data_IF_590290353664
#
_entry.id   IF_590290353664
#
_cell.length_a   1.000
_cell.length_b   1.000
_cell.length_c   1.000
_cell.angle_alpha   90.00
_cell.angle_beta   90.00
_cell.angle_gamma   90.00
#
_symmetry.space_group_name_H-M   'P 1'
#
loop_
_entity.id
_entity.type
_entity.pdbx_description
1 polymer ?
#
# COMPACT_ATOMS: atom_id res chain seq x y z
N UNK A 1 17.38 18.40 1.89
CA UNK A 1 16.14 18.50 1.49
C UNK A 1 15.41 16.73 1.97
N UNK A 2 14.68 16.46 2.99
CA UNK A 2 13.61 14.85 2.62
C UNK A 2 12.77 15.22 1.59
N UNK A 3 13.01 14.48 0.49
CA UNK A 3 11.78 13.88 -0.54
C UNK A 3 10.89 13.06 0.19
N UNK A 4 9.44 13.55 0.40
CA UNK A 4 8.36 12.57 0.98
C UNK A 4 7.80 12.08 -0.13
N UNK A 5 7.82 11.21 -0.29
CA UNK A 5 6.36 10.47 -1.40
C UNK A 5 4.99 10.09 -0.49
N UNK A 6 4.47 10.81 -1.26
CA UNK A 6 2.93 10.88 -0.86
C UNK A 6 2.44 10.10 -1.73
N UNK A 7 1.94 8.29 -1.18
CA UNK A 7 1.08 7.35 -1.82
C UNK A 7 -0.35 7.08 -1.50
N UNK A 8 -1.56 7.50 -2.51
CA UNK A 8 -2.66 7.35 -2.47
C UNK A 8 -3.19 5.59 -2.90
N UNK A 9 -4.28 5.64 -2.35
CA UNK A 9 -5.28 4.66 -2.91
C UNK A 9 -5.67 4.66 -4.01
N UNK A 10 -4.92 3.21 -5.14
CA UNK A 10 -5.60 2.80 -6.34
C UNK A 10 -7.16 3.39 -6.45
N UNK A 11 -7.75 2.82 -5.42
CA UNK A 11 -9.52 2.88 -5.68
C UNK A 11 -10.21 4.32 -5.29
N UNK A 12 -9.73 4.92 -4.31
CA UNK A 12 -10.36 5.67 -3.81
C UNK A 12 -9.77 7.22 -3.61
N UNK A 13 -8.22 7.36 -4.06
CA UNK A 13 -7.08 8.69 -3.86
C UNK A 13 -7.32 9.26 -2.64
N UNK A 14 -7.47 8.38 -1.56
CA UNK A 14 -7.42 8.65 0.11
C UNK A 14 -5.47 8.88 0.30
N UNK A 15 -5.25 9.27 1.09
CA UNK A 15 -3.36 8.78 1.41
C UNK A 15 -3.41 7.69 2.18
N UNK A 16 -2.58 7.02 1.67
CA UNK A 16 -1.96 5.72 2.59
C UNK A 16 -0.46 5.78 3.16
N UNK A 17 0.36 6.55 2.61
CA UNK A 17 1.62 7.04 2.94
C UNK A 17 2.10 8.19 2.98
N UNK A 18 2.57 8.69 3.75
CA UNK A 18 3.37 9.95 3.48
C UNK A 18 4.73 9.57 4.59
N UNK A 19 5.04 9.49 3.55
CA UNK A 19 7.30 9.16 4.27
C UNK A 19 8.19 9.49 3.02
N UNK A 20 9.40 9.60 4.21
CA UNK A 20 10.46 10.02 3.03
C UNK A 20 10.98 8.72 1.90
N UNK A 21 11.30 9.35 0.80
CA UNK A 21 11.41 8.18 -0.42
C UNK A 21 12.33 6.81 0.32
N UNK A 22 13.32 7.06 0.57
CA UNK A 22 14.26 5.67 1.33
C UNK A 22 13.48 4.93 2.36
N UNK A 23 12.15 4.99 3.05
CA UNK A 23 11.15 4.78 3.83
C UNK A 23 11.06 3.81 2.96
N UNK A 24 9.87 4.69 1.83
CA UNK A 24 8.43 3.77 1.27
C UNK A 24 9.43 2.64 0.53
N UNK A 25 10.76 2.66 -0.25
CA UNK A 25 11.36 1.58 -0.92
C UNK A 25 11.77 -0.07 0.14
N UNK A 26 11.80 0.37 1.48
CA UNK A 26 11.88 -0.75 2.17
C UNK A 26 10.43 -1.32 1.98
N UNK A 27 9.07 -0.79 1.79
CA UNK A 27 8.29 -1.42 2.23
C UNK A 27 7.40 -2.11 0.85
N UNK A 28 8.33 -1.98 -0.12
CA UNK A 28 7.98 -2.55 -1.39
C UNK A 28 8.03 -3.80 -1.27
N UNK A 29 6.78 -4.21 -2.54
CA UNK A 29 6.19 -5.76 -2.30
C UNK A 29 4.91 -6.04 -0.95
N UNK A 30 4.92 -5.32 -0.29
CA UNK A 30 4.02 -4.86 0.82
C UNK A 30 2.69 -4.62 0.63
N UNK A 31 1.09 -5.14 1.05
CA UNK A 31 0.38 -5.12 0.93
C UNK A 31 -0.34 -3.81 2.10
N UNK A 32 -1.12 -2.72 1.84
CA UNK A 32 -1.81 -1.82 2.49
C UNK A 32 -3.13 -1.90 2.02
N UNK A 33 -4.11 -1.91 3.26
CA UNK A 33 -5.57 -1.76 3.18
C UNK A 33 -5.94 -0.35 3.47
N UNK A 34 -6.25 -0.13 2.48
CA UNK A 34 -7.48 1.40 2.53
C UNK A 34 -7.72 2.12 3.47
N UNK A 35 -8.03 2.37 4.60
CA UNK A 35 -8.75 2.53 5.95
C UNK A 35 -10.15 3.78 5.29
N UNK A 36 -10.52 4.31 4.01
CA UNK A 36 -11.27 4.57 3.86
C UNK A 36 -12.58 3.74 2.96
N UNK A 37 -12.31 3.16 1.74
CA UNK A 37 -12.92 1.96 1.36
C UNK A 37 -12.19 0.67 1.41
N UNK A 38 -11.66 0.19 2.25
CA UNK A 38 -10.80 -1.51 2.66
C UNK A 38 -10.08 -2.12 1.09
N UNK A 39 -10.04 -1.38 0.10
CA UNK A 39 -8.90 -1.80 -0.96
C UNK A 39 -8.26 -2.05 -0.61
N UNK A 40 -7.14 -3.34 -1.22
CA UNK A 40 -5.97 -3.87 -0.66
C UNK A 40 -4.93 -3.23 -1.89
N UNK A 41 -4.03 -2.41 -1.50
CA UNK A 41 -3.44 -1.76 -2.65
C UNK A 41 -1.72 -2.41 -2.15
N UNK A 42 -1.14 -3.06 -3.23
CA UNK A 42 0.39 -3.33 -3.52
C UNK A 42 0.92 -2.26 -3.77
N UNK A 43 2.46 -2.22 -2.68
CA UNK A 43 3.21 -1.06 -2.96
C UNK A 43 3.99 -1.81 -4.36
N UNK A 44 4.22 -1.51 -4.87
CA UNK A 44 5.23 -1.55 -6.15
C UNK A 44 5.96 -0.79 -7.24
N UNK A 45 7.29 -0.42 -6.72
CA UNK A 45 8.32 1.05 -7.20
C UNK A 45 7.56 1.46 -7.18
N UNK A 46 7.26 2.14 -5.30
CA UNK A 46 7.11 3.40 -4.98
C UNK A 46 5.40 4.31 -5.85
N UNK A 47 4.69 3.22 -6.03
CA UNK A 47 3.10 3.17 -6.30
C UNK A 47 2.50 2.09 -6.36
N UNK A 48 0.82 2.53 -5.76
CA UNK A 48 0.11 1.55 -5.38
C UNK A 48 -0.81 0.92 -6.72
N UNK A 49 -1.21 -0.04 -6.76
CA UNK A 49 -1.56 -1.11 -7.51
C UNK A 49 -2.50 -1.67 -6.88
N UNK A 50 -3.75 -2.93 -7.80
CA UNK A 50 -4.04 -3.75 -7.88
C UNK A 50 -3.34 -4.93 -6.82
N UNK A 51 -3.59 -5.09 -5.59
CA UNK A 51 -3.06 -6.26 -5.25
C UNK A 51 -4.07 -7.49 -5.87
N UNK A 52 -3.26 -8.34 -6.49
CA UNK A 52 -3.91 -9.96 -7.01
C UNK A 52 -4.13 -10.65 -6.01
N UNK A 53 -5.81 -10.42 -6.34
CA UNK A 53 -6.94 -11.84 -5.17
C UNK A 53 -5.80 -13.19 -5.12
N UNK A 54 -5.10 -13.43 -5.58
CA UNK A 54 -4.25 -15.10 -5.49
C UNK A 54 -3.44 -14.82 -4.20
N UNK A 55 -2.89 -13.46 -3.82
CA UNK A 55 -2.18 -13.44 -2.34
C UNK A 55 -3.11 -13.69 -1.21
N UNK A 56 -4.15 -12.84 -0.80
CA UNK A 56 -5.20 -12.73 0.14
C UNK A 56 -5.56 -14.27 0.91
N UNK A 57 -5.50 -15.16 0.36
CA UNK A 57 -5.38 -16.46 1.04
C UNK A 57 -4.70 -16.96 2.54
N UNK A 58 -3.69 -16.07 2.96
CA UNK A 58 -2.71 -16.43 4.07
C UNK A 58 -2.67 -15.59 5.12
N UNK A 59 -3.67 -14.84 5.06
CA UNK A 59 -3.77 -13.77 6.75
C UNK A 59 -5.35 -13.18 6.82
N UNK A 60 -5.99 -14.42 6.81
CA UNK A 60 -7.26 -14.37 8.06
C UNK A 60 -7.43 -15.57 8.73
N UNK A 61 -6.41 -16.38 9.27
CA UNK A 61 -7.26 -17.49 10.13
C UNK A 61 -6.84 -17.00 11.60
N UNK A 62 -7.98 -16.10 12.05
CA UNK A 62 -7.58 -16.30 13.95
C UNK A 62 -9.20 -15.39 14.12
N UNK A 63 -9.31 -16.44 14.56
CA UNK A 63 -11.34 -16.07 15.62
C UNK A 63 -12.39 -16.13 15.19
#
# INVERSE_FOLDING_TARGET
>A
MYKFTCLRCYNCNSVIINLPESEVEKLNGLTFQCECCDYLNLLSNSRFIEAAKENLKSICSFS
#
